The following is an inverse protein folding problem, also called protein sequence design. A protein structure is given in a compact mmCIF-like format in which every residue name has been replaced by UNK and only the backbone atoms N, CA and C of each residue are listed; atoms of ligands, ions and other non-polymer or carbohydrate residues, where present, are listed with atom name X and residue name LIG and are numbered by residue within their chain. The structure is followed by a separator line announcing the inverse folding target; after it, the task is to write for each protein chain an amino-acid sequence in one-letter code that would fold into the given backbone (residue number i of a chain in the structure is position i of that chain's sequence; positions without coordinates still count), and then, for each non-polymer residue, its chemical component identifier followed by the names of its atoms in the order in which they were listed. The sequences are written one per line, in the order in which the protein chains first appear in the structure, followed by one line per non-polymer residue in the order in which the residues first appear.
data_IF_427745720918
#
_entry.id   IF_427745720918
#
_cell.length_a   1.000
_cell.length_b   1.000
_cell.length_c   1.000
_cell.angle_alpha   90.00
_cell.angle_beta   90.00
_cell.angle_gamma   90.00
#
_symmetry.space_group_name_H-M   'P 1'
#
loop_
_entity.id
_entity.type
_entity.pdbx_description
1 polymer ?
#
# COMPACT_ATOMS: atom_id res chain seq x y z
N UNK A 1 14.70 -29.06 4.89
CA UNK A 1 14.96 -27.84 4.01
C UNK A 1 14.55 -27.37 2.92
N UNK A 2 13.69 -26.55 2.50
CA UNK A 2 13.58 -26.23 1.23
C UNK A 2 14.66 -24.64 0.98
N UNK A 3 14.70 -24.76 -0.40
CA UNK A 3 16.03 -23.63 -0.82
C UNK A 3 14.81 -22.69 -0.66
N UNK A 4 15.29 -21.17 -0.30
CA UNK A 4 14.16 -19.66 -0.82
C UNK A 4 15.30 -18.64 -0.92
N UNK A 5 14.50 -17.88 -1.31
CA UNK A 5 15.57 -16.29 -1.68
C UNK A 5 14.42 -15.40 -0.91
N UNK A 6 14.94 -14.79 0.30
CA UNK A 6 14.02 -13.86 0.73
C UNK A 6 14.42 -12.67 -0.15
N UNK A 7 13.41 -11.68 -0.52
CA UNK A 7 13.47 -10.00 -1.34
C UNK A 7 12.54 -9.34 -0.64
N UNK A 8 12.70 -8.20 -0.10
CA UNK A 8 12.01 -7.36 0.60
C UNK A 8 12.83 -6.40 0.91
N UNK A 9 13.08 -4.99 -0.71
CA UNK A 9 13.74 -4.16 -0.71
C UNK A 9 13.30 -2.82 -0.73
N UNK A 10 11.62 -2.92 0.19
CA UNK A 10 11.15 -1.93 0.41
C UNK A 10 11.92 -0.76 1.56
N UNK A 11 11.81 0.31 1.66
CA UNK A 11 12.32 1.49 2.18
C UNK A 11 11.48 2.09 3.37
N UNK A 12 11.39 1.29 4.43
CA UNK A 12 10.50 1.97 5.50
C UNK A 12 11.33 2.99 6.49
N UNK A 13 10.25 4.24 6.58
CA UNK A 13 10.60 5.36 6.95
C UNK A 13 9.30 5.40 8.31
N UNK A 14 9.95 5.42 9.42
CA UNK A 14 9.41 5.61 10.26
C UNK A 14 9.32 6.64 11.38
N UNK A 15 8.17 7.18 12.12
CA UNK A 15 8.39 8.39 12.85
C UNK A 15 7.31 9.27 12.48
N UNK A 16 7.54 10.06 13.58
CA UNK A 16 6.45 11.50 13.91
C UNK A 16 6.63 11.97 12.56
N UNK A 17 5.48 12.84 11.91
CA UNK A 17 5.69 13.75 10.74
C UNK A 17 6.76 13.20 9.41
N UNK A 18 6.81 12.28 9.42
CA UNK A 18 7.44 11.75 7.72
C UNK A 18 7.03 11.56 6.68
N UNK A 19 5.96 11.82 6.64
CA UNK A 19 5.07 12.38 5.48
C UNK A 19 5.65 13.85 4.79
N UNK A 20 6.02 14.43 5.68
CA UNK A 20 6.90 15.64 5.14
C UNK A 20 7.90 15.21 4.14
N UNK A 21 8.63 14.19 3.97
CA UNK A 21 10.09 13.62 3.31
C UNK A 21 8.89 13.04 2.26
N UNK A 22 7.73 12.84 2.08
CA UNK A 22 7.43 12.45 0.90
C UNK A 22 8.18 12.97 -0.46
N UNK A 23 8.87 13.95 -0.81
CA UNK A 23 8.96 14.61 -1.82
C UNK A 23 10.55 14.28 -2.29
N UNK A 24 10.98 14.12 -0.97
CA UNK A 24 12.73 14.01 -0.83
C UNK A 24 12.97 12.51 -1.66
N UNK A 25 11.98 11.38 -0.90
CA UNK A 25 11.54 9.79 -1.32
C UNK A 25 11.33 10.14 -2.36
N UNK A 26 10.56 10.33 -3.04
CA UNK A 26 10.02 10.49 -4.76
C UNK A 26 11.57 10.76 -5.30
N UNK A 27 11.62 11.92 -5.26
CA UNK A 27 13.16 12.08 -6.08
C UNK A 27 13.94 11.26 -5.93
N UNK A 28 14.27 10.67 -4.43
CA UNK A 28 15.62 9.95 -4.32
C UNK A 28 15.25 8.24 -5.46
N UNK A 29 14.19 7.92 -5.06
CA UNK A 29 13.48 6.59 -6.14
C UNK A 29 13.14 7.01 -7.45
N UNK A 30 13.29 8.04 -8.22
CA UNK A 30 13.82 8.68 -9.44
C UNK A 30 12.25 9.48 -9.76
N UNK A 31 11.20 9.40 -9.30
CA UNK A 31 9.93 10.05 -9.76
C UNK A 31 10.41 12.09 -10.14
N UNK A 32 9.43 12.29 -10.86
CA UNK A 32 9.97 13.41 -11.62
C UNK A 32 8.43 14.06 -11.88
N UNK A 33 7.28 12.99 -12.02
CA UNK A 33 5.78 13.31 -12.46
C UNK A 33 5.03 12.39 -11.62
N UNK A 34 4.44 12.72 -10.12
CA UNK A 34 3.68 11.90 -9.54
C UNK A 34 2.50 12.07 -9.59
N UNK A 35 1.44 10.89 -9.72
CA UNK A 35 0.40 10.71 -8.99
C UNK A 35 -0.08 10.42 -7.61
N UNK A 36 -0.58 11.44 -6.85
CA UNK A 36 -1.30 10.91 -5.76
C UNK A 36 -2.52 10.47 -5.92
N UNK A 37 -2.53 9.14 -5.13
CA UNK A 37 -3.44 8.47 -5.46
C UNK A 37 -3.98 8.51 -3.75
N UNK A 38 -5.57 7.99 -3.24
CA UNK A 38 -5.84 8.17 -2.16
C UNK A 38 -7.78 7.84 -1.85
N UNK A 39 -7.65 7.40 -0.54
CA UNK A 39 -9.19 6.96 -0.35
C UNK A 39 -10.03 8.57 -0.72
N UNK A 40 -11.44 7.71 0.60
CA UNK A 40 -12.20 9.42 1.02
C UNK A 40 -11.34 9.91 1.53
N UNK A 41 -12.69 11.21 2.05
CA UNK A 41 -12.11 12.09 2.70
C UNK A 41 -11.43 12.43 3.84
N UNK A 42 -11.13 11.23 4.60
CA UNK A 42 -10.25 11.41 5.52
C UNK A 42 -8.84 12.45 5.64
N UNK A 43 -8.06 11.96 4.99
CA UNK A 43 -6.81 12.09 4.22
C UNK A 43 -6.97 13.58 3.86
N UNK A 44 -8.02 14.28 3.30
CA UNK A 44 -8.19 14.94 2.81
C UNK A 44 -8.19 16.25 4.25
N UNK A 45 -9.61 15.68 4.72
CA UNK A 45 -9.88 16.61 6.07
C UNK A 45 -8.68 16.69 7.07
N UNK A 46 -8.09 15.71 7.35
CA UNK A 46 -6.74 15.82 7.86
C UNK A 46 -5.66 16.78 7.45
N UNK A 47 -5.83 17.21 6.53
CA UNK A 47 -4.73 18.27 5.66
C UNK A 47 -3.70 17.15 5.42
N UNK A 48 -3.88 15.81 5.38
CA UNK A 48 -2.48 14.93 5.14
C UNK A 48 -2.02 14.81 3.55
N UNK A 49 -3.24 15.35 2.40
CA UNK A 49 -2.80 15.49 1.33
C UNK A 49 -2.45 16.52 0.90
N UNK A 50 -2.39 17.71 1.80
CA UNK A 50 -1.59 18.98 1.49
C UNK A 50 -0.09 19.08 2.24
N UNK A 51 -0.35 18.27 3.00
CA UNK A 51 1.23 18.20 3.46
C UNK A 51 1.95 17.44 2.73
N UNK A 52 1.72 16.33 1.66
CA UNK A 52 2.34 15.46 0.91
C UNK A 52 2.50 16.24 -0.39
N UNK A 53 1.35 17.39 -0.82
CA UNK A 53 1.36 17.88 -2.21
C UNK A 53 2.68 19.09 -1.63
N UNK A 54 2.26 19.43 -0.75
CA UNK A 54 3.84 20.64 0.00
C UNK A 54 5.03 19.99 -0.32
N UNK A 55 5.51 18.95 0.61
CA UNK A 55 6.64 17.92 0.43
C UNK A 55 7.17 17.74 -1.27
N UNK A 56 6.34 17.17 -1.74
CA UNK A 56 6.52 17.45 -3.47
C UNK A 56 6.68 18.46 -4.28
N UNK A 57 6.08 19.73 -3.62
CA UNK A 57 6.48 21.09 -4.35
C UNK A 57 7.39 21.72 -4.04
N UNK A 58 8.18 21.06 -2.63
CA UNK A 58 8.98 21.65 -2.17
C UNK A 58 10.43 21.16 -3.02
N UNK A 59 10.21 19.93 -3.45
CA UNK A 59 11.29 19.43 -4.54
C UNK A 59 10.90 19.41 -6.23
N UNK A 60 10.02 20.34 -6.06
CA UNK A 60 10.12 20.94 -7.62
C UNK A 60 9.14 20.08 -8.30
N UNK A 61 8.27 19.03 -7.68
CA UNK A 61 8.43 17.58 -7.96
C UNK A 61 6.29 18.33 -8.72
N UNK A 62 5.95 18.08 -9.57
CA UNK A 62 4.50 18.69 -10.12
C UNK A 62 3.71 17.10 -10.00
N UNK A 63 2.60 17.43 -9.39
CA UNK A 63 1.77 16.90 -8.45
C UNK A 63 -0.13 16.33 -9.29
N UNK A 64 -0.60 15.47 -9.42
CA UNK A 64 -1.82 15.24 -9.89
C UNK A 64 -2.62 14.59 -9.02
N UNK A 65 -4.00 14.79 -8.84
CA UNK A 65 -4.68 13.89 -7.63
C UNK A 65 -5.79 13.09 -8.10
N UNK A 66 -5.72 11.99 -7.94
CA UNK A 66 -7.01 11.19 -8.07
C UNK A 66 -7.33 10.76 -6.77
N UNK A 67 -8.81 11.24 -6.24
CA UNK A 67 -9.05 10.45 -4.94
C UNK A 67 -10.37 9.47 -5.67
N UNK A 68 -10.73 8.94 -4.15
CA UNK A 68 -12.34 8.25 -4.18
C UNK A 68 -11.92 6.82 -3.86
N UNK A 69 -10.87 6.27 -3.80
CA UNK A 69 -10.56 4.75 -3.66
C UNK A 69 -11.78 4.84 -2.17
N UNK A 70 -12.49 3.50 -2.57
CA UNK A 70 -13.22 2.73 -1.57
C UNK A 70 -12.27 1.36 -1.40
N UNK A 71 -13.24 0.97 -0.03
CA UNK A 71 -12.78 -0.21 0.72
C UNK A 71 -12.97 -1.33 -0.68
N UNK A 72 -12.39 -2.26 -0.58
CA UNK A 72 -12.56 -3.65 -1.99
C UNK A 72 -12.06 -2.70 -3.25
N UNK A 73 -10.94 -2.01 -3.56
CA UNK A 73 -11.22 -1.43 -4.40
C UNK A 73 -11.03 -1.62 -5.81
N UNK A 74 -11.92 -0.53 -6.55
CA UNK A 74 -13.04 -1.00 -7.96
C UNK A 74 -11.78 -0.54 -9.51
N UNK A 75 -11.90 -1.45 -10.00
CA UNK A 75 -11.63 -1.42 -11.59
C UNK A 75 -11.97 0.06 -12.02
N UNK A 76 -13.08 0.17 -12.50
CA UNK A 76 -13.03 1.54 -12.39
C UNK A 76 -12.11 2.92 -12.79
N UNK A 77 -11.70 3.29 -10.78
CA UNK A 77 -11.03 4.05 -10.70
C UNK A 77 -9.81 3.50 -11.02
N UNK A 78 -9.46 2.83 -11.16
CA UNK A 78 -7.75 2.02 -11.55
C UNK A 78 -7.31 2.23 -13.56
N UNK A 79 -9.08 2.22 -14.09
CA UNK A 79 -8.92 2.50 -15.65
C UNK A 79 -8.66 4.35 -15.48
N UNK A 80 -9.28 4.58 -15.01
CA UNK A 80 -9.29 6.18 -14.87
C UNK A 80 -7.73 6.60 -14.73
N UNK A 81 -7.21 5.86 -13.60
CA UNK A 81 -5.62 6.89 -12.96
C UNK A 81 -4.84 6.11 -14.11
N UNK A 82 -5.19 4.89 -14.96
CA UNK A 82 -3.79 4.56 -16.06
C UNK A 82 -4.00 5.20 -16.85
N UNK A 83 -5.07 6.41 -17.38
CA UNK A 83 -5.52 7.25 -18.57
C UNK A 83 -5.07 8.39 -17.46
N UNK A 84 -5.24 8.89 -16.81
CA UNK A 84 -4.27 10.35 -16.44
C UNK A 84 -2.82 9.55 -16.03
N UNK A 85 -2.15 8.71 -15.96
CA UNK A 85 -0.59 8.58 -15.52
C UNK A 85 -0.14 8.73 -17.36
N UNK A 86 -0.96 8.07 -18.56
CA UNK A 86 -0.52 8.07 -19.60
C UNK A 86 -0.21 9.48 -20.55
N UNK A 87 -1.64 10.29 -20.19
CA UNK A 87 -1.90 11.96 -20.68
C UNK A 87 -1.18 12.39 -19.80
N UNK A 88 -0.70 12.62 -18.41
CA UNK A 88 -0.04 13.43 -17.86
C UNK A 88 1.65 12.84 -18.07
N UNK A 89 1.81 12.49 -18.45
CA UNK A 89 3.20 11.40 -18.56
C UNK A 89 3.70 11.40 -17.05
N UNK A 90 2.88 10.44 -16.21
CA UNK A 90 3.07 10.49 -14.51
C UNK A 90 4.03 8.97 -14.77
N UNK A 91 4.98 9.44 -13.73
CA UNK A 91 6.35 8.41 -13.92
C UNK A 91 6.47 7.97 -12.63
N UNK A 92 5.89 8.22 -11.60
CA UNK A 92 5.51 7.52 -10.25
C UNK A 92 4.14 7.80 -9.69
N UNK A 93 3.76 6.98 -9.08
CA UNK A 93 2.64 6.76 -8.16
C UNK A 93 3.08 7.07 -6.64
N UNK A 94 2.26 7.73 -5.90
CA UNK A 94 2.44 7.87 -4.66
C UNK A 94 0.71 7.60 -3.98
N UNK A 95 1.09 6.19 -3.17
CA UNK A 95 -0.40 5.88 -2.70
C UNK A 95 -0.70 6.62 -1.09
N UNK A 96 -1.57 7.47 -0.92
CA UNK A 96 -2.27 8.01 0.66
C UNK A 96 -3.04 7.39 0.83
N UNK A 97 -3.05 6.48 2.53
CA UNK A 97 -4.15 5.35 2.77
C UNK A 97 -3.91 4.34 3.21
N UNK A 98 -4.68 3.43 2.96
CA UNK A 98 -4.40 2.14 3.81
C UNK A 98 -4.62 1.04 2.47
N UNK A 99 -4.41 -0.23 3.10
CA UNK A 99 -4.33 -1.33 1.99
C UNK A 99 -5.23 -0.88 0.25
N UNK A 100 -5.74 -0.69 0.67
CA UNK A 100 -7.11 -0.64 -0.76
C UNK A 100 -6.37 0.61 -1.70
N UNK A 101 -6.26 1.88 -0.96
CA UNK A 101 -5.42 2.65 -1.68
C UNK A 101 -4.11 2.29 -2.52
N UNK A 102 -3.08 1.59 -1.66
CA UNK A 102 -1.93 0.91 -1.85
C UNK A 102 -2.24 -0.14 -3.31
N UNK A 103 -3.16 -0.76 -2.88
CA UNK A 103 -3.35 -2.22 -4.20
C UNK A 103 -3.90 -1.53 -5.21
N UNK A 104 -4.94 -0.44 -5.31
CA UNK A 104 -5.28 1.02 -6.10
C UNK A 104 -3.39 1.46 -7.08
N UNK A 105 -3.13 1.43 -6.38
CA UNK A 105 -2.24 2.64 -7.05
C UNK A 105 -0.73 1.79 -7.91
N UNK A 106 -1.07 0.43 -6.98
CA UNK A 106 0.10 -0.67 -8.13
C UNK A 106 -0.73 -1.40 -8.80
N UNK A 107 -2.08 -1.20 -8.99
CA UNK A 107 -2.60 -1.63 -10.11
C UNK A 107 -2.72 -0.48 -11.27
N UNK A 108 -2.46 0.84 -11.02
CA UNK A 108 -2.87 1.98 -12.31
C UNK A 108 -0.94 1.49 -12.16
N UNK A 109 0.22 1.60 -11.31
CA UNK A 109 1.11 1.86 -11.53
C UNK A 109 1.62 0.44 -12.84
N UNK A 110 1.30 -0.52 -12.93
CA UNK A 110 1.10 -1.71 -13.57
C UNK A 110 0.70 -1.39 -14.68
N UNK A 111 -0.71 -1.00 -15.16
CA UNK A 111 -1.52 -0.76 -15.92
C UNK A 111 -1.07 0.07 -16.84
N UNK A 112 -0.29 1.23 -16.28
CA UNK A 112 0.31 2.42 -16.87
C UNK A 112 0.94 1.72 -18.10
N UNK A 113 2.44 0.96 -17.64
CA UNK A 113 2.90 0.86 -18.42
C UNK A 113 2.51 -0.50 -19.85
N UNK A 114 1.55 -0.86 -19.87
CA UNK A 114 1.10 -2.61 -20.31
C UNK A 114 0.39 -1.59 -21.36
N UNK A 115 0.65 -2.26 -22.57
CA UNK A 115 -0.18 -1.94 -23.58
C UNK A 115 -1.21 -2.85 -23.81
N UNK A 116 -1.37 -4.29 -22.96
CA UNK A 116 -2.84 -4.79 -22.90
C UNK A 116 -4.03 -4.35 -21.57
N UNK A 117 -5.19 -4.62 -21.28
CA UNK A 117 -5.83 -4.25 -19.89
C UNK A 117 -5.27 -4.75 -18.83
N UNK A 118 -5.09 -4.04 -17.88
CA UNK A 118 -4.80 -4.50 -16.83
C UNK A 118 -5.35 -5.48 -15.91
N UNK A 119 -6.24 -5.68 -15.94
CA UNK A 119 -7.08 -7.24 -15.49
C UNK A 119 -6.04 -8.28 -15.77
N UNK A 120 -5.72 -8.02 -16.71
CA UNK A 120 -4.51 -9.39 -17.51
C UNK A 120 -4.25 -10.35 -16.14
N UNK A 121 -3.58 -9.08 -15.79
CA UNK A 121 -2.28 -9.20 -13.91
C UNK A 121 -3.63 -10.29 -13.19
N UNK A 122 -5.11 -9.64 -12.93
CA UNK A 122 -5.63 -10.65 -12.23
C UNK A 122 -6.46 -11.61 -12.78
N UNK A 123 -6.00 -12.09 -14.09
CA UNK A 123 -6.60 -13.28 -14.66
C UNK A 123 -5.03 -14.38 -14.88
N UNK A 124 -4.44 -14.25 -14.19
CA UNK A 124 -2.89 -15.21 -14.43
C UNK A 124 -1.72 -14.65 -15.06
N UNK A 125 -2.20 -13.36 -15.49
CA UNK A 125 -0.31 -12.32 -16.10
C UNK A 125 0.16 -12.16 -15.37
N UNK A 126 2.02 -12.42 -15.35
CA UNK A 126 2.88 -11.73 -14.17
C UNK A 126 3.40 -10.52 -14.63
N UNK A 127 3.12 -9.91 -13.29
CA UNK A 127 3.49 -8.19 -13.40
C UNK A 127 5.69 -8.32 -13.51
N UNK A 128 5.60 -7.82 -14.55
CA UNK A 128 6.87 -7.83 -14.93
C UNK A 128 7.65 -6.58 -14.60
N UNK A 129 6.29 -5.02 -15.36
CA UNK A 129 6.87 -3.79 -15.00
C UNK A 129 5.98 -3.21 -14.60
N UNK A 130 6.11 -2.16 -13.76
CA UNK A 130 5.42 -1.31 -13.35
C UNK A 130 6.23 0.14 -12.88
N UNK A 131 5.34 1.20 -13.12
CA UNK A 131 5.69 2.77 -12.39
C UNK A 131 5.82 2.16 -10.93
N UNK A 132 7.10 3.00 -10.35
CA UNK A 132 7.75 3.12 -9.12
C UNK A 132 6.40 3.51 -8.11
N UNK A 133 6.38 2.76 -7.19
CA UNK A 133 5.26 3.04 -5.98
C UNK A 133 5.80 3.44 -4.73
N UNK A 134 5.35 4.57 -4.06
CA UNK A 134 5.56 5.11 -2.96
C UNK A 134 4.73 4.95 -1.97
N UNK A 135 4.47 5.11 -0.50
CA UNK A 135 3.28 4.84 0.30
C UNK A 135 3.57 5.69 1.32
N UNK A 136 2.31 6.37 2.06
CA UNK A 136 2.12 7.13 2.76
C UNK A 136 0.92 6.53 3.54
N UNK A 137 0.99 5.61 4.68
CA UNK A 137 0.27 4.44 5.21
C UNK A 137 -0.69 5.42 6.47
N UNK A 138 -1.99 5.31 6.22
CA UNK A 138 -2.90 5.93 7.60
C UNK A 138 -3.58 4.80 7.94
N UNK A 139 -3.46 3.17 8.04
CA UNK A 139 -4.10 2.17 8.76
C UNK A 139 -3.07 1.02 8.68
N UNK A 140 -2.76 0.64 10.00
CA UNK A 140 -1.56 -0.86 9.70
C UNK A 140 -3.03 -2.09 9.88
N UNK A 141 -2.92 -2.76 8.61
CA UNK A 141 -3.42 -3.86 8.68
C UNK A 141 -3.35 -5.37 7.82
N UNK A 142 -2.87 -5.13 6.84
CA UNK A 142 -2.87 -6.26 5.61
C UNK A 142 -1.49 -6.12 5.20
N UNK A 143 -0.48 -4.92 5.40
CA UNK A 143 0.76 -5.18 4.85
C UNK A 143 1.32 -4.87 3.34
N UNK A 144 0.61 -4.68 3.08
CA UNK A 144 0.06 -4.08 1.47
C UNK A 144 1.70 -2.56 1.22
N UNK A 145 1.65 -2.11 1.88
CA UNK A 145 3.06 -1.28 2.02
C UNK A 145 4.02 -2.05 1.86
N UNK A 146 4.65 -3.18 2.18
CA UNK A 146 5.55 -4.23 2.14
C UNK A 146 5.27 -4.85 1.31
N UNK A 147 4.14 -5.52 0.44
CA UNK A 147 4.23 -6.82 -0.28
C UNK A 147 4.19 -6.37 -1.73
N UNK A 148 4.10 -7.40 -2.44
CA UNK A 148 4.19 -7.38 -3.72
C UNK A 148 2.80 -7.41 -4.60
N UNK A 149 2.00 -7.82 -3.38
CA UNK A 149 0.17 -7.90 -3.60
C UNK A 149 -0.63 -6.53 -4.01
N UNK A 150 -1.52 -7.25 -5.20
CA UNK A 150 -2.64 -6.28 -5.22
C UNK A 150 -3.73 -6.73 -5.04
N UNK A 151 -5.15 -6.29 -4.41
CA UNK A 151 -6.35 -7.09 -4.74
C UNK A 151 -7.34 -6.25 -5.12
N UNK A 152 -8.04 -6.61 -6.08
CA UNK A 152 -9.10 -5.52 -6.88
C UNK A 152 -9.94 -6.32 -7.11
N UNK A 153 -11.51 -5.41 -6.96
CA UNK A 153 -12.47 -5.76 -7.48
C UNK A 153 -12.90 -5.31 -8.70
N UNK A 154 -13.43 -6.07 -9.37
CA UNK A 154 -13.36 -6.22 -11.07
C UNK A 154 -15.36 -5.61 -10.88
N UNK A 155 -15.77 -4.23 -11.24
CA UNK A 155 -17.19 -4.25 -11.00
C UNK A 155 -17.99 -4.93 -11.91
N UNK A 156 -18.02 -5.05 -13.30
CA UNK A 156 -17.96 -6.20 -13.88
C UNK A 156 -18.19 -7.76 -13.41
N UNK A 157 -19.58 -8.24 -12.93
CA UNK A 157 -19.30 -9.57 -12.60
C UNK A 157 -19.00 -9.56 -11.13
N UNK A 158 -18.89 -8.27 -10.26
CA UNK A 158 -17.67 -8.12 -8.72
C UNK A 158 -16.79 -9.50 -8.46
N UNK A 159 -16.34 -9.66 -9.22
CA UNK A 159 -14.64 -10.45 -9.26
C UNK A 159 -13.54 -9.63 -8.26
N UNK A 160 -13.20 -10.00 -7.19
CA UNK A 160 -12.44 -9.58 -6.64
C UNK A 160 -10.94 -11.27 -6.86
N UNK A 161 -10.20 -10.22 -7.04
CA UNK A 161 -9.16 -11.10 -7.44
C UNK A 161 -7.44 -10.73 -6.96
N UNK A 162 -6.78 -11.21 -7.03
CA UNK A 162 -5.25 -10.48 -6.51
C UNK A 162 -3.99 -10.98 -7.49
N UNK A 163 -3.29 -10.09 -7.72
CA UNK A 163 -2.22 -9.94 -8.61
C UNK A 163 -0.55 -10.31 -7.89
N UNK A 164 0.17 -10.71 -8.03
CA UNK A 164 1.74 -10.01 -7.60
C UNK A 164 2.43 -10.02 -8.55
N UNK A 165 3.76 -9.10 -8.21
CA UNK A 165 4.98 -9.22 -9.01
C UNK A 165 6.18 -7.96 -8.11
N UNK A 166 7.14 -8.19 -8.15
CA UNK A 166 8.08 -7.10 -7.39
C UNK A 166 8.08 -6.07 -7.98
N UNK A 167 7.75 -5.90 -9.47
CA UNK A 167 7.89 -4.85 -9.86
C UNK A 167 6.92 -3.42 -9.44
N UNK A 168 5.77 -4.01 -8.69
CA UNK A 168 4.50 -3.32 -8.24
C UNK A 168 4.93 -3.03 -6.56
N UNK A 169 5.73 -3.47 -5.97
CA UNK A 169 6.51 -3.52 -4.68
C UNK A 169 6.59 -2.57 -4.15
N UNK A 170 6.38 -1.28 -3.37
CA UNK A 170 6.42 0.07 -2.68
C UNK A 170 8.09 -0.09 -2.58
N UNK A 171 8.35 1.31 -3.40
CA UNK A 171 9.87 1.43 -3.21
C UNK A 171 10.52 2.15 -1.95
N UNK A 172 9.22 2.56 -1.14
CA UNK A 172 9.24 3.14 0.03
C UNK A 172 8.01 3.40 0.82
N UNK A 173 7.88 2.94 2.25
CA UNK A 173 6.60 3.62 2.99
C UNK A 173 7.13 4.08 4.03
N UNK A 174 6.12 5.19 4.07
CA UNK A 174 6.20 5.81 5.31
C UNK A 174 5.35 5.83 6.38
N UNK A 175 5.67 5.29 7.48
CA UNK A 175 5.16 4.93 8.34
C UNK A 175 5.13 5.89 9.60
N UNK A 176 3.93 7.24 9.45
CA UNK A 176 3.85 7.99 11.31
C UNK A 176 2.71 7.57 11.79
N UNK A 177 2.68 6.91 13.37
CA UNK A 177 1.90 6.31 13.71
C UNK A 177 0.72 7.71 14.23
N UNK A 178 1.40 8.81 14.38
CA UNK A 178 0.30 9.56 14.49
C UNK A 178 -0.93 9.99 13.29
N UNK A 179 -1.09 9.17 12.32
CA UNK A 179 -1.74 9.27 10.88
C UNK A 179 -2.64 8.35 11.58
N UNK A 180 -2.42 7.26 12.38
CA UNK A 180 -3.54 5.90 12.74
C UNK A 180 -4.43 6.77 14.04
N UNK A 181 -3.92 7.40 14.96
CA UNK A 181 -4.39 7.93 15.87
C UNK A 181 -6.33 8.56 15.64
N UNK A 182 -6.54 9.21 14.74
CA UNK A 182 -7.63 9.66 14.37
C UNK A 182 -8.76 8.78 14.00
N UNK A 183 -8.50 7.08 13.63
CA UNK A 183 -9.08 5.93 13.29
C UNK A 183 -10.44 5.83 14.25
N UNK A 184 -11.22 5.18 14.44
CA UNK A 184 -12.44 5.04 15.21
C UNK A 184 -12.46 3.67 15.74
N UNK A 185 -12.51 3.54 16.88
CA UNK A 185 -12.27 2.27 17.55
C UNK A 185 -12.46 1.07 16.74
N UNK A 186 -13.29 0.60 16.12
CA UNK A 186 -13.98 -0.30 15.18
C UNK A 186 -13.00 -0.63 13.69
N UNK A 187 -12.22 0.68 13.49
CA UNK A 187 -11.51 0.05 12.41
C UNK A 187 -9.98 -0.36 13.15
N UNK A 188 -9.62 0.20 14.22
CA UNK A 188 -8.36 -0.06 15.11
C UNK A 188 -8.44 -0.84 15.31
N UNK A 189 -9.42 -1.97 16.05
CA UNK A 189 -10.16 -3.78 15.84
C UNK A 189 -9.87 -4.00 15.01
N UNK A 190 -10.68 -3.84 13.53
CA UNK A 190 -10.69 -4.55 12.91
C UNK A 190 -8.63 -4.78 12.33
N UNK A 191 -8.40 -3.56 12.34
CA UNK A 191 -6.65 -3.90 11.53
C UNK A 191 -5.97 -4.66 12.61
N UNK A 192 -6.37 -4.72 14.20
CA UNK A 192 -5.54 -5.48 15.00
C UNK A 192 -5.97 -7.43 14.49
N UNK A 193 -7.14 -7.60 14.32
CA UNK A 193 -7.98 -8.55 13.93
C UNK A 193 -7.44 -9.36 12.70
N UNK A 194 -7.10 -8.31 11.35
CA UNK A 194 -6.29 -8.70 10.82
C UNK A 194 -5.06 -8.65 10.29
N UNK A 195 -3.76 -8.23 11.20
CA UNK A 195 -2.40 -8.73 11.86
C UNK A 195 -2.44 -10.22 12.16
N UNK A 196 -4.03 -10.01 13.53
CA UNK A 196 -3.56 -11.72 13.75
C UNK A 196 -4.02 -12.14 12.97
N UNK A 197 -5.14 -12.20 11.77
CA UNK A 197 -5.49 -12.92 11.02
C UNK A 197 -4.68 -13.91 9.67
N UNK A 198 -3.69 -12.68 9.62
CA UNK A 198 -2.43 -12.90 8.85
C UNK A 198 -1.07 -13.90 9.33
N UNK A 199 -1.09 -13.41 10.99
CA UNK A 199 -0.14 -14.78 11.67
C UNK A 199 -0.70 -16.07 11.89
N UNK A 200 -1.66 -15.83 12.56
CA UNK A 200 -2.58 -17.41 12.36
C UNK A 200 -2.26 -18.19 10.88
N UNK A 201 -2.54 -17.55 10.11
CA UNK A 201 -2.34 -18.10 8.90
C UNK A 201 -1.38 -19.07 8.44
N UNK A 202 -0.03 -18.31 8.89
CA UNK A 202 1.00 -18.58 8.67
C UNK A 202 1.48 -19.89 9.81
N UNK A 203 0.84 -19.47 10.80
CA UNK A 203 1.01 -20.34 12.06
C UNK A 203 0.79 -21.68 12.15
N UNK A 204 -0.44 -21.42 11.35
CA UNK A 204 -1.29 -23.08 10.96
C UNK A 204 -0.90 -23.53 9.80
N UNK A 205 0.31 -24.01 9.29
CA UNK A 205 1.00 -24.25 7.98
C UNK A 205 1.56 -25.52 8.43
N UNK A 206 1.25 -26.48 7.53
CA UNK A 206 1.83 -27.93 7.24
C UNK A 206 3.58 -28.31 7.73
N UNK A 207 4.20 -26.91 7.10
CA UNK A 207 5.71 -27.23 7.07
C UNK A 207 6.22 -27.59 8.29
N UNK A 208 6.86 -28.07 8.37
CA UNK A 208 8.08 -28.36 9.55
C UNK A 208 8.88 -27.90 9.82
N UNK A 209 9.88 -27.88 10.53
CA UNK A 209 10.87 -27.26 10.84
C UNK A 209 10.78 -25.31 11.13
N UNK A 210 10.04 -25.15 11.81
CA UNK A 210 9.60 -23.42 11.13
C UNK A 210 9.74 -23.20 12.64
N UNK A 211 10.57 -23.58 13.46
CA UNK A 211 10.80 -22.90 15.03
C UNK A 211 10.68 -21.44 15.26
N UNK A 212 11.82 -21.31 14.35
CA UNK A 212 11.83 -19.58 14.51
C UNK A 212 11.14 -18.60 14.16
N UNK A 213 9.87 -18.94 13.13
CA UNK A 213 8.60 -18.62 12.33
C UNK A 213 7.52 -18.70 13.15
N UNK A 214 7.44 -19.54 14.04
CA UNK A 214 6.34 -20.14 15.10
C UNK A 214 6.70 -19.15 16.60
N UNK A 215 8.14 -18.73 16.91
CA UNK A 215 8.53 -17.76 17.75
C UNK A 215 8.23 -16.62 17.96
N UNK A 216 8.30 -16.36 16.28
CA UNK A 216 8.20 -14.70 15.88
C UNK A 216 6.58 -14.43 15.88
N UNK A 217 5.59 -15.36 15.24
CA UNK A 217 4.61 -15.57 15.58
C UNK A 217 4.02 -15.31 16.58
N UNK A 218 4.15 -16.03 17.93
CA UNK A 218 3.75 -16.43 19.40
C UNK A 218 3.52 -14.71 20.03
N UNK A 219 5.21 -14.17 19.47
CA UNK A 219 5.46 -12.90 20.38
C UNK A 219 4.65 -12.16 19.79
N UNK A 220 4.70 -12.06 18.32
CA UNK A 220 3.71 -10.72 17.49
C UNK A 220 2.09 -11.20 17.88
N UNK A 221 1.41 -12.07 18.03
CA UNK A 221 -0.08 -12.26 18.71
C UNK A 221 0.12 -11.76 20.31
N UNK A 222 0.85 -12.11 21.10
CA UNK A 222 0.96 -11.73 22.42
C UNK A 222 1.36 -10.04 22.57
N UNK A 223 1.55 -9.76 21.57
CA UNK A 223 1.90 -8.06 21.26
C UNK A 223 0.60 -7.93 21.15
N UNK A 224 -0.12 -8.57 20.08
CA UNK A 224 -2.03 -7.96 19.50
C UNK A 224 -2.84 -7.79 20.56
N UNK A 225 -2.57 -9.09 21.52
CA UNK A 225 -3.14 -9.64 22.60
C UNK A 225 -3.61 -8.51 23.85
N UNK A 226 -2.18 -8.38 24.00
CA UNK A 226 -1.53 -7.01 25.63
C UNK A 226 -2.43 -5.99 25.40
N UNK A 227 -3.33 -5.22 26.62
CA UNK A 227 -4.03 -4.81 26.96
C UNK A 227 -3.18 -3.40 26.36
N UNK A 228 -1.98 -3.01 26.43
CA UNK A 228 -0.94 -2.01 26.22
C UNK A 228 -1.04 -1.21 25.28
N UNK A 229 -1.62 -2.55 24.04
CA UNK A 229 -1.59 -1.90 22.90
C UNK A 229 -3.48 -1.53 22.25
N UNK A 230 -4.02 -1.75 23.22
CA UNK A 230 -4.90 -0.73 23.00
C UNK A 230 -5.43 0.49 23.81
N UNK A 231 -4.68 0.64 25.10
CA UNK A 231 -4.55 1.76 25.01
C UNK A 231 -3.71 3.11 25.33
N UNK A 232 -2.96 3.17 24.16
CA UNK A 232 -2.13 4.16 23.66
C UNK A 232 -2.64 4.63 22.54
N UNK A 233 -4.17 5.13 22.68
CA UNK A 233 -4.66 5.49 21.60
C UNK A 233 -5.71 6.90 22.45
#
# INVERSE_FOLDING_TARGET
MNNFMFYSPTCFVFGRDTENQAGALVKRFGGTRVLIHYGGGSAVRSGLIGRVQASLEAEGIPCFLLGGVRPNPRSGLVYEGIELCRKEKIDFVLAVGGGSSIDSAKAIAAGTVYDGDFWDFYSGKRIEEALPVGTVLTIAAAGSEGSPDSVITREDGMFKRGASGDAIRPKFSILNPALTQTLPPYQTAAGITDIMAHLYERYLTNSKEVEVTDRLIEALLLTMIHPGFCQAQ
#
